data_IF_756265061359
#
_entry.id   IF_756265061359
#
_cell.length_a   1.000
_cell.length_b   1.000
_cell.length_c   1.000
_cell.angle_alpha   90.00
_cell.angle_beta   90.00
_cell.angle_gamma   90.00
#
_symmetry.space_group_name_H-M   'P 1'
#
loop_
_entity.id
_entity.type
_entity.pdbx_description
1 polymer ?
#
# COMPACT_ATOMS: atom_id res chain seq x y z
N UNK A 1 26.18 -7.65 -9.23
CA UNK A 1 24.62 -7.81 -9.35
C UNK A 1 24.63 -6.48 -10.12
N UNK A 2 23.60 -6.73 -11.43
CA UNK A 2 23.34 -5.69 -12.21
C UNK A 2 22.12 -5.23 -11.57
N UNK A 3 22.16 -3.99 -11.09
CA UNK A 3 20.51 -3.78 -10.56
C UNK A 3 19.91 -3.49 -12.07
N UNK A 4 18.61 -4.16 -12.62
CA UNK A 4 17.80 -3.63 -13.76
C UNK A 4 17.00 -3.04 -13.33
N UNK A 5 16.71 -1.91 -13.49
CA UNK A 5 16.01 -0.95 -12.67
C UNK A 5 13.81 -1.41 -12.90
N UNK A 6 13.83 -2.13 -14.07
CA UNK A 6 12.84 -2.72 -14.25
C UNK A 6 12.36 -3.87 -13.13
N UNK A 7 13.81 -4.48 -12.68
CA UNK A 7 12.64 -5.47 -11.62
C UNK A 7 12.47 -4.94 -10.01
N UNK A 8 13.24 -3.52 -9.73
CA UNK A 8 13.11 -2.79 -8.70
C UNK A 8 11.68 -2.88 -9.01
N UNK A 9 11.60 -1.70 -9.76
CA UNK A 9 10.22 -1.30 -9.93
C UNK A 9 9.21 -2.34 -9.98
N UNK A 10 9.10 -3.40 -10.24
CA UNK A 10 8.72 -4.81 -10.28
C UNK A 10 8.34 -4.88 -8.82
N UNK A 11 9.31 -5.18 -7.97
CA UNK A 11 9.77 -5.50 -6.70
C UNK A 11 8.83 -4.66 -5.97
N UNK A 12 8.82 -2.95 -6.06
CA UNK A 12 8.27 -2.12 -5.20
C UNK A 12 6.69 -2.45 -5.61
N UNK A 13 6.67 -2.39 -6.87
CA UNK A 13 4.57 -2.55 -7.00
C UNK A 13 4.06 -3.91 -6.43
N UNK A 14 4.81 -5.01 -6.04
CA UNK A 14 4.15 -6.63 -5.70
C UNK A 14 4.55 -5.57 -3.93
N UNK A 15 5.67 -5.49 -3.56
CA UNK A 15 5.44 -4.93 -2.30
C UNK A 15 4.21 -4.36 -1.98
N UNK A 16 3.82 -2.97 -2.83
CA UNK A 16 2.89 -2.44 -1.94
C UNK A 16 1.49 -3.28 -2.69
N UNK A 17 1.57 -3.85 -3.79
CA UNK A 17 0.29 -4.35 -3.95
C UNK A 17 -0.60 -5.82 -2.76
N UNK A 18 0.70 -5.86 -2.09
CA UNK A 18 0.90 -6.95 -1.12
C UNK A 18 -0.08 -6.36 0.20
N UNK A 19 0.07 -5.46 0.55
CA UNK A 19 -0.63 -4.23 1.29
C UNK A 19 -2.05 -4.11 1.11
N UNK A 20 -1.94 -4.03 -0.03
CA UNK A 20 -3.95 -3.76 -0.32
C UNK A 20 -4.48 -5.42 -0.44
N UNK A 21 -3.73 -6.04 -1.05
CA UNK A 21 -4.43 -7.32 -1.30
C UNK A 21 -4.52 -7.69 0.76
N UNK A 22 -4.02 -7.72 1.66
CA UNK A 22 -4.15 -7.91 2.66
C UNK A 22 -5.20 -7.00 3.64
N UNK A 23 -5.20 -6.03 3.31
CA UNK A 23 -6.60 -5.26 3.58
C UNK A 23 -7.49 -5.81 2.83
N UNK A 24 -7.79 -6.51 1.67
CA UNK A 24 -8.66 -6.81 0.71
C UNK A 24 -9.14 -8.48 1.39
N UNK A 25 -8.28 -9.06 1.41
CA UNK A 25 -8.78 -9.78 2.57
C UNK A 25 -8.86 -10.15 3.91
N UNK A 26 -8.53 -8.77 4.56
CA UNK A 26 -9.08 -9.08 6.22
C UNK A 26 -10.21 -8.66 6.21
N UNK A 27 -11.38 -7.79 5.08
CA UNK A 27 -12.40 -7.20 5.18
C UNK A 27 -13.28 -8.14 3.99
N UNK A 28 -12.39 -9.31 3.30
CA UNK A 28 -13.48 -10.47 2.97
C UNK A 28 -13.89 -11.41 3.99
N UNK A 29 -12.74 -11.75 5.13
CA UNK A 29 -13.06 -12.87 6.12
C UNK A 29 -13.82 -12.20 7.23
N UNK A 30 -13.16 -10.71 7.21
CA UNK A 30 -14.18 -10.11 8.48
C UNK A 30 -14.77 -8.89 8.00
N UNK A 31 -15.74 -8.99 7.73
CA UNK A 31 -16.80 -7.73 7.00
C UNK A 31 -16.80 -7.16 7.99
N UNK A 32 -16.74 -5.76 7.70
CA UNK A 32 -16.60 -4.47 8.38
C UNK A 32 -15.42 -4.06 9.53
N UNK A 33 -14.23 -4.74 8.81
CA UNK A 33 -13.11 -5.15 9.78
C UNK A 33 -12.61 -3.68 9.65
N UNK A 34 -12.81 -3.46 8.55
CA UNK A 34 -11.79 -1.93 8.25
C UNK A 34 -13.04 -0.57 7.78
N UNK A 35 -12.97 0.66 8.27
CA UNK A 35 -13.85 1.59 8.31
C UNK A 35 -13.47 2.47 6.74
N UNK A 36 -14.02 2.49 6.10
CA UNK A 36 -13.95 3.32 5.10
C UNK A 36 -12.80 4.39 5.08
N UNK A 37 -13.28 5.23 6.13
CA UNK A 37 -12.49 6.48 6.90
C UNK A 37 -11.12 5.97 7.24
N UNK A 38 -10.93 5.29 7.34
CA UNK A 38 -9.49 4.26 8.35
C UNK A 38 -8.62 3.91 6.95
N UNK A 39 -9.41 3.34 6.25
CA UNK A 39 -8.51 2.90 4.79
C UNK A 39 -7.25 3.99 4.45
N UNK A 40 -6.90 4.95 4.37
CA UNK A 40 -6.33 6.02 4.04
C UNK A 40 -4.76 5.84 5.32
N UNK A 41 -5.37 5.70 6.36
CA UNK A 41 -4.48 5.89 7.65
C UNK A 41 -3.95 4.96 7.58
N UNK A 42 -4.44 3.29 7.36
CA UNK A 42 -3.52 2.15 7.31
C UNK A 42 -2.68 1.90 6.10
N UNK A 43 -3.25 3.06 4.77
CA UNK A 43 -1.96 2.71 3.50
C UNK A 43 -0.66 3.55 4.41
N UNK A 44 -1.25 4.98 4.83
CA UNK A 44 0.03 5.10 5.70
C UNK A 44 0.75 4.71 6.65
N UNK A 45 0.44 4.09 7.42
CA UNK A 45 1.17 3.47 8.84
C UNK A 45 1.87 2.10 7.70
N UNK A 46 1.40 1.83 6.54
CA UNK A 46 2.35 0.55 5.81
C UNK A 46 3.49 1.47 5.10
N UNK A 47 2.79 2.50 4.86
CA UNK A 47 4.31 3.59 3.60
C UNK A 47 5.07 3.42 4.80
N UNK A 48 4.56 4.26 6.10
CA UNK A 48 6.09 4.26 6.99
C UNK A 48 6.82 2.98 7.60
N UNK A 49 5.97 1.90 7.37
CA UNK A 49 6.76 0.50 7.49
C UNK A 49 7.82 0.36 6.24
N UNK A 50 7.20 0.68 4.83
CA UNK A 50 7.90 0.74 3.84
C UNK A 50 8.92 1.22 4.01
N UNK A 51 9.34 2.62 4.37
CA UNK A 51 10.33 3.69 4.39
C UNK A 51 11.44 3.12 4.93
N UNK A 52 11.33 2.25 6.11
CA UNK A 52 11.77 1.73 7.26
C UNK A 52 12.65 0.39 6.83
N UNK A 53 12.02 -0.20 5.86
CA UNK A 53 12.63 -1.28 5.02
C UNK A 53 13.29 -0.48 3.90
N UNK A 54 13.46 0.53 3.47
CA UNK A 54 14.30 0.69 2.73
C UNK A 54 13.24 0.82 1.21
N UNK A 55 12.03 0.45 0.95
CA UNK A 55 11.26 0.20 0.09
C UNK A 55 10.46 1.62 -0.26
N UNK A 56 10.95 2.66 -0.81
CA UNK A 56 11.09 3.83 -1.31
C UNK A 56 9.66 4.09 -2.17
N UNK A 57 9.83 3.24 -2.87
CA UNK A 57 8.86 2.43 -4.21
C UNK A 57 7.43 2.73 -3.86
N UNK A 58 7.52 1.75 -2.92
CA UNK A 58 6.23 1.08 -2.37
C UNK A 58 5.51 2.04 -1.34
N UNK A 59 6.46 2.72 -0.49
CA UNK A 59 5.93 3.84 0.30
C UNK A 59 5.43 4.83 -0.50
N UNK A 60 6.07 4.87 -1.84
CA UNK A 60 5.23 6.61 -2.46
C UNK A 60 4.40 6.04 -3.38
N UNK A 61 3.97 4.71 -3.30
CA UNK A 61 2.78 3.95 -4.16
C UNK A 61 1.82 4.19 -3.11
N UNK A 62 2.12 3.35 -1.67
CA UNK A 62 1.21 3.86 -0.97
C UNK A 62 0.84 5.27 -0.17
N UNK A 63 1.95 5.55 -0.43
CA UNK A 63 1.17 7.42 0.06
C UNK A 63 0.14 7.98 -1.11
N UNK A 64 0.39 7.98 -2.36
CA UNK A 64 -0.39 8.21 -3.69
C UNK A 64 -1.49 7.79 -3.25
N UNK A 65 -1.59 6.00 -3.61
CA UNK A 65 -3.23 5.80 -2.47
C UNK A 65 -3.80 5.93 -1.94
N UNK A 66 -3.12 6.43 -0.82
CA UNK A 66 -3.69 7.04 0.57
C UNK A 66 -4.02 8.19 0.05
N UNK A 67 -4.08 9.23 -0.97
CA UNK A 67 -4.15 10.56 -1.25
C UNK A 67 -5.83 10.43 -2.42
N UNK A 68 -5.43 9.44 -3.21
CA UNK A 68 -6.81 8.92 -4.01
C UNK A 68 -7.95 8.43 -2.94
N UNK A 69 -7.50 7.99 -2.46
CA UNK A 69 -8.56 7.07 -1.00
C UNK A 69 -9.41 8.46 -0.18
N UNK A 70 -8.78 8.96 0.01
CA UNK A 70 -9.15 10.62 1.17
C UNK A 70 -10.00 11.30 -0.05
N UNK A 71 -9.47 11.70 -1.71
CA UNK A 71 -10.46 12.11 -2.35
C UNK A 71 -11.38 11.35 -3.34
N UNK A 72 -11.89 10.11 -3.16
CA UNK A 72 -12.59 9.42 -3.70
C UNK A 72 -13.86 9.58 -2.79
N UNK A 73 -14.67 10.44 -4.09
CA UNK A 73 -16.44 10.78 -3.69
C UNK A 73 -17.08 9.27 -4.04
N UNK A 74 -17.18 9.01 -3.33
CA UNK A 74 -18.55 7.62 -3.56
C UNK A 74 -19.70 8.26 -4.25
#
# INVERSE_FOLDING_TARGET
>A
MTDNPKFEETEQISIAARVVLGLLRQQTEHSGAVEMKDLPHMLLMAADERHRQGDYGAERMLCEWADMLRDWKA
#
